data_IF_909272016786
#
_entry.id   IF_909272016786
#
_cell.length_a   1.000
_cell.length_b   1.000
_cell.length_c   1.000
_cell.angle_alpha   90.00
_cell.angle_beta   90.00
_cell.angle_gamma   90.00
#
_symmetry.space_group_name_H-M   'P 1'
#
loop_
_entity.id
_entity.type
_entity.pdbx_description
1 polymer ?
#
# COMPACT_ATOMS: atom_id res chain seq x y z
N UNK A 1 -4.44 5.67 6.18
CA UNK A 1 -4.30 5.09 4.65
C UNK A 1 -3.02 4.29 4.79
N UNK A 2 -1.93 4.98 5.33
CA UNK A 2 -0.37 4.11 5.22
C UNK A 2 -0.39 3.05 6.02
N UNK A 3 -0.85 2.59 7.10
CA UNK A 3 -0.93 1.53 8.04
C UNK A 3 -1.73 0.55 7.45
N UNK A 4 -3.08 0.37 6.60
CA UNK A 4 -3.69 -0.42 6.03
C UNK A 4 -2.97 -0.52 4.85
N UNK A 5 -2.54 0.34 3.94
CA UNK A 5 -1.67 -0.42 2.77
C UNK A 5 -0.18 -1.21 3.44
N UNK A 6 0.04 -0.61 4.06
CA UNK A 6 1.27 -1.59 4.61
C UNK A 6 0.96 -3.10 4.71
N UNK A 7 -0.27 -3.06 5.71
CA UNK A 7 -0.58 -4.56 5.91
C UNK A 7 -0.41 -5.35 4.82
N UNK A 8 -1.59 -4.60 3.92
CA UNK A 8 -1.79 -5.42 2.15
C UNK A 8 -0.43 -5.87 1.55
N UNK A 9 0.77 -5.50 1.89
CA UNK A 9 1.75 -5.38 0.85
C UNK A 9 2.60 -6.05 2.03
N UNK A 10 2.78 -6.18 3.47
CA UNK A 10 3.04 -7.78 4.09
C UNK A 10 2.25 -8.96 3.50
N UNK A 11 1.02 -8.48 3.74
CA UNK A 11 0.19 -9.91 3.07
C UNK A 11 0.67 -10.69 1.85
N UNK A 12 0.52 -9.70 0.88
CA UNK A 12 1.40 -10.10 -0.40
C UNK A 12 2.64 -10.47 -0.60
N UNK A 13 3.75 -9.85 0.00
CA UNK A 13 5.03 -10.42 0.10
C UNK A 13 4.97 -12.19 0.91
N UNK A 14 4.29 -12.24 2.19
CA UNK A 14 4.29 -13.51 2.41
C UNK A 14 3.87 -14.42 1.59
N UNK A 15 2.76 -14.49 0.74
CA UNK A 15 3.04 -15.54 -0.65
C UNK A 15 1.69 -16.07 -0.46
N UNK A 16 1.14 -16.58 0.30
CA UNK A 16 0.58 -17.49 1.38
C UNK A 16 -0.94 -17.46 0.60
N UNK A 17 -1.65 -18.69 0.63
CA UNK A 17 -3.37 -18.96 0.04
C UNK A 17 -3.90 -18.30 1.01
N UNK A 18 -3.68 -18.41 1.98
CA UNK A 18 -4.68 -17.25 3.24
C UNK A 18 -4.55 -15.92 3.20
N UNK A 19 -3.36 -15.02 2.53
CA UNK A 19 -3.37 -13.97 2.46
C UNK A 19 -3.67 -13.38 1.14
N UNK A 20 -3.61 -14.30 0.08
CA UNK A 20 -4.21 -14.25 -1.25
C UNK A 20 -6.14 -14.02 -1.29
N UNK A 21 -6.60 -14.72 -0.03
CA UNK A 21 -7.75 -15.05 0.11
C UNK A 21 -8.22 -13.40 1.20
N UNK A 22 -7.76 -13.19 1.62
CA UNK A 22 -7.74 -12.13 2.60
C UNK A 22 -7.73 -10.74 1.90
N UNK A 23 -6.70 -10.92 0.91
CA UNK A 23 -6.96 -9.79 0.37
C UNK A 23 -7.97 -9.46 -0.68
N UNK A 24 -8.13 -10.83 -1.31
CA UNK A 24 -9.77 -10.74 -2.40
C UNK A 24 -11.24 -10.56 -1.81
N UNK A 25 -11.29 -10.34 -0.66
CA UNK A 25 -12.61 -10.09 0.23
C UNK A 25 -12.30 -8.34 0.32
N UNK A 26 -11.16 -7.98 -0.04
CA UNK A 26 -10.67 -6.43 -0.14
C UNK A 26 -10.63 -5.73 -1.52
N UNK A 27 -10.48 -6.47 -2.24
CA UNK A 27 -9.66 -5.89 -3.54
C UNK A 27 -10.05 -6.73 -4.84
N UNK A 28 -10.18 -6.22 -5.77
CA UNK A 28 -10.26 -6.64 -7.39
C UNK A 28 -9.14 -7.82 -7.82
N UNK A 29 -9.33 -8.85 -8.13
CA UNK A 29 -8.11 -9.81 -8.49
C UNK A 29 -7.28 -8.81 -9.51
N UNK A 30 -7.59 -7.84 -10.50
CA UNK A 30 -6.85 -7.14 -11.09
C UNK A 30 -5.89 -6.39 -10.43
N UNK A 31 -6.00 -5.79 -9.19
CA UNK A 31 -5.19 -4.94 -7.55
C UNK A 31 -4.60 -6.48 -7.18
N UNK A 32 -4.90 -7.47 -6.95
CA UNK A 32 -4.32 -8.26 -6.52
C UNK A 32 -3.42 -9.00 -6.96
N UNK A 33 -3.58 -9.09 -8.38
CA UNK A 33 -2.54 -9.73 -9.31
C UNK A 33 -1.00 -8.60 -9.46
N UNK A 34 -1.57 -7.14 -9.65
CA UNK A 34 -0.62 -5.70 -9.61
C UNK A 34 0.36 -6.54 -8.00
N UNK A 35 -0.61 -6.58 -7.19
CA UNK A 35 0.17 -6.34 -5.55
C UNK A 35 1.11 -7.48 -5.63
N UNK A 36 0.91 -8.97 -6.34
CA UNK A 36 1.78 -10.02 -6.21
C UNK A 36 3.02 -9.79 -7.56
N UNK A 37 2.71 -9.39 -7.97
CA UNK A 37 3.56 -9.50 -9.31
C UNK A 37 4.29 -7.95 -9.57
N UNK A 38 3.70 -7.11 -9.41
CA UNK A 38 4.94 -5.67 -9.45
C UNK A 38 5.20 -5.24 -8.20
N UNK A 39 4.67 -5.27 -7.23
CA UNK A 39 4.95 -4.39 -5.89
C UNK A 39 5.23 -5.06 -4.87
N UNK A 40 4.87 -6.19 -4.32
CA UNK A 40 5.38 -7.19 -3.99
C UNK A 40 7.14 -7.79 -3.74
N UNK A 41 7.39 -7.81 -5.27
CA UNK A 41 8.72 -8.54 -5.37
C UNK A 41 9.83 -6.63 -5.54
N UNK A 42 9.45 -5.66 -5.77
CA UNK A 42 10.00 -4.63 -5.18
C UNK A 42 10.52 -4.47 -3.16
N UNK A 43 9.62 -5.19 -2.47
CA UNK A 43 9.57 -4.71 -1.01
C UNK A 43 10.56 -6.28 -0.31
N UNK A 44 10.85 -6.97 -1.57
CA UNK A 44 10.94 -8.44 -0.68
C UNK A 44 12.04 -8.30 0.28
N UNK A 45 13.10 -7.44 0.53
CA UNK A 45 14.26 -7.27 1.21
C UNK A 45 13.90 -6.34 2.47
N UNK A 46 12.58 -5.22 2.14
CA UNK A 46 12.44 -4.66 3.60
C UNK A 46 11.81 -4.63 4.00
N UNK A 47 12.06 -4.35 5.42
CA UNK A 47 11.22 -5.26 6.91
C UNK A 47 10.16 -3.82 7.10
N UNK A 48 8.87 -3.72 6.57
CA UNK A 48 8.29 -2.41 6.76
C UNK A 48 8.53 -0.84 6.35
N UNK A 49 7.56 -0.22 6.70
CA UNK A 49 7.88 1.53 5.96
C UNK A 49 7.90 1.21 4.32
N UNK A 50 6.25 1.23 4.05
CA UNK A 50 6.33 0.86 2.43
C UNK A 50 5.95 2.24 1.75
N UNK A 51 5.12 2.88 2.85
CA UNK A 51 5.09 4.40 2.56
C UNK A 51 5.31 5.89 2.82
N UNK A 52 5.61 6.51 2.23
CA UNK A 52 5.59 7.80 2.93
C UNK A 52 4.80 8.91 2.85
N UNK A 53 4.54 9.72 3.59
CA UNK A 53 3.58 10.74 3.54
C UNK A 53 4.28 11.99 3.22
N UNK A 54 4.20 12.80 2.66
CA UNK A 54 4.38 14.71 2.42
C UNK A 54 3.34 15.26 2.32
N UNK A 55 3.69 15.94 3.42
CA UNK A 55 2.67 17.09 3.97
C UNK A 55 3.07 18.76 2.39
N UNK A 56 1.55 18.55 2.12
CA UNK A 56 1.60 19.76 1.15
C UNK A 56 1.06 21.10 1.44
N UNK A 57 0.97 21.30 2.85
CA UNK A 57 0.30 22.66 3.05
C UNK A 57 -1.11 22.36 3.11
N UNK A 58 -2.17 23.61 3.21
CA UNK A 58 -3.73 23.63 3.18
C UNK A 58 -4.02 24.11 2.20
N UNK A 59 -5.47 22.95 1.58
CA UNK A 59 -6.31 23.51 0.51
C UNK A 59 -6.33 24.72 0.44
N UNK A 60 -6.39 25.27 -0.82
CA UNK A 60 -6.47 26.68 -0.87
C UNK A 60 -8.42 27.39 -0.94
N UNK A 61 -9.45 26.51 -0.62
CA UNK A 61 -10.60 26.61 -1.02
C UNK A 61 -11.45 26.19 0.75
N UNK A 62 -10.66 25.68 1.41
CA UNK A 62 -10.85 25.35 2.41
C UNK A 62 -10.57 24.86 3.66
N UNK A 63 -8.86 25.13 3.64
CA UNK A 63 -7.92 25.30 4.31
C UNK A 63 -8.10 24.06 5.19
N UNK A 64 -8.15 22.93 4.14
CA UNK A 64 -8.36 21.12 4.46
C UNK A 64 -6.30 20.71 4.82
N UNK A 65 -6.13 20.27 5.48
CA UNK A 65 -4.90 19.78 5.24
C UNK A 65 -4.42 18.60 4.43
N UNK A 66 -3.33 18.74 3.12
CA UNK A 66 -3.02 17.90 2.44
C UNK A 66 -1.81 17.14 2.62
N UNK A 67 -2.49 16.18 2.07
CA UNK A 67 -0.65 15.17 1.98
C UNK A 67 -0.83 14.54 0.98
N UNK A 68 0.04 14.03 0.59
CA UNK A 68 0.67 13.00 -0.35
C UNK A 68 1.34 11.78 0.23
N UNK A 69 0.60 10.66 -0.24
CA UNK A 69 0.95 9.28 -0.08
C UNK A 69 1.62 8.81 -1.08
N UNK A 70 2.76 8.58 -0.56
CA UNK A 70 4.00 7.64 -2.07
C UNK A 70 3.97 6.06 -1.58
N UNK A 71 4.49 4.87 -2.77
CA UNK A 71 4.99 3.96 -2.38
C UNK A 71 6.36 4.24 -1.64
N UNK A 72 7.40 3.84 -1.45
CA UNK A 72 8.69 4.33 -1.43
C UNK A 72 9.44 3.36 -2.36
N UNK A 73 10.24 3.64 -3.48
CA UNK A 73 10.97 2.68 -3.81
C UNK A 73 12.00 2.15 -3.30
#
# INVERSE_FOLDING_TARGET
MAPFAEKQITLAKEGSLAGRRLLAKKFSIKIINKLYNEIAPKYKERKGGYTRIMKLGQRKSDGAKMVIIELVR
#
